data_IF_514032170000
#
_entry.id   IF_514032170000
#
_cell.length_a   1.000
_cell.length_b   1.000
_cell.length_c   1.000
_cell.angle_alpha   90.00
_cell.angle_beta   90.00
_cell.angle_gamma   90.00
#
_symmetry.space_group_name_H-M   'P 1'
#
loop_
_entity.id
_entity.type
_entity.pdbx_description
1 polymer ?
#
# COMPACT_ATOMS: atom_id res chain seq x y z
N UNK A 1 19.61 9.15 3.88
CA UNK A 1 19.55 8.01 3.47
C UNK A 1 18.20 8.01 3.12
N UNK A 2 18.23 7.23 1.89
CA UNK A 2 16.35 6.96 1.56
C UNK A 2 16.56 5.51 2.26
N UNK A 3 15.82 5.20 2.88
CA UNK A 3 15.19 3.90 3.64
C UNK A 3 14.97 2.90 2.39
N UNK A 4 15.59 2.03 2.23
CA UNK A 4 15.12 0.81 1.04
C UNK A 4 13.93 0.43 1.78
N UNK A 5 13.15 0.69 0.22
CA UNK A 5 11.59 0.77 0.65
C UNK A 5 11.12 -0.56 -0.10
N UNK A 6 11.63 -1.39 -0.63
CA UNK A 6 11.71 -2.85 -1.13
C UNK A 6 10.94 -3.80 -0.24
N UNK A 7 11.71 -3.82 1.18
CA UNK A 7 10.51 -4.77 1.92
C UNK A 7 9.68 -4.08 2.67
N UNK A 8 9.39 -2.97 2.65
CA UNK A 8 7.99 -2.29 3.01
C UNK A 8 6.94 -3.17 1.63
N UNK A 9 8.12 -2.47 1.04
CA UNK A 9 6.66 -2.51 -0.40
C UNK A 9 6.56 -3.80 -0.85
N UNK A 10 6.96 -4.98 -0.48
CA UNK A 10 7.01 -6.44 -0.76
C UNK A 10 5.50 -6.70 0.07
N UNK A 11 5.85 -6.35 1.55
CA UNK A 11 5.06 -6.92 2.10
C UNK A 11 4.02 -6.40 2.26
N UNK A 12 3.70 -5.33 1.56
CA UNK A 12 2.38 -4.84 1.29
C UNK A 12 1.41 -5.22 0.49
N UNK A 13 1.98 -5.18 -0.93
CA UNK A 13 2.40 -5.91 -1.68
C UNK A 13 1.27 -7.12 -1.53
N UNK A 14 1.84 -7.82 -1.41
CA UNK A 14 1.40 -9.26 -0.28
C UNK A 14 0.13 -9.00 0.51
N UNK A 15 -0.02 -8.52 1.51
CA UNK A 15 -1.08 -7.94 2.37
C UNK A 15 -2.25 -7.87 0.81
N UNK A 16 -2.10 -7.03 0.18
CA UNK A 16 -3.33 -6.26 -0.61
C UNK A 16 -3.69 -7.27 -1.38
N UNK A 17 -3.13 -8.40 -1.92
CA UNK A 17 -3.47 -9.91 -2.04
C UNK A 17 -3.87 -10.84 -1.36
N UNK A 18 -3.89 -10.38 -0.29
CA UNK A 18 -4.26 -11.63 1.18
C UNK A 18 -3.59 -12.50 0.45
N UNK A 19 -2.54 -12.75 0.53
CA UNK A 19 -1.49 -13.97 0.27
C UNK A 19 -0.97 -14.23 1.76
N UNK A 20 -0.78 -15.45 2.17
CA UNK A 20 0.48 -16.00 2.78
C UNK A 20 1.49 -16.03 2.35
N UNK A 21 2.93 -16.37 2.99
CA UNK A 21 3.75 -16.46 2.22
C UNK A 21 3.91 -17.75 1.40
N UNK A 22 3.16 -18.71 1.91
CA UNK A 22 3.13 -20.06 1.36
C UNK A 22 2.50 -20.00 -0.15
N UNK A 23 1.06 -19.21 -0.17
CA UNK A 23 0.35 -18.80 -0.91
C UNK A 23 1.24 -17.99 -1.95
N UNK A 24 1.93 -17.23 -1.63
CA UNK A 24 3.13 -16.36 -2.46
C UNK A 24 4.10 -17.15 -3.71
N UNK A 25 5.12 -18.40 -2.57
CA UNK A 25 5.81 -19.29 -3.05
C UNK A 25 5.17 -20.10 -4.46
N UNK A 26 3.51 -20.24 -3.80
CA UNK A 26 2.60 -21.13 -4.55
C UNK A 26 2.58 -20.27 -5.85
N UNK A 27 2.44 -19.08 -6.27
CA UNK A 27 2.23 -18.12 -7.58
C UNK A 27 3.38 -17.72 -7.38
N UNK A 28 4.45 -18.25 -7.11
CA UNK A 28 5.95 -17.77 -8.09
C UNK A 28 6.38 -19.32 -8.63
N UNK A 29 5.43 -19.92 -8.64
CA UNK A 29 5.35 -21.63 -9.49
C UNK A 29 6.95 -21.99 -8.26
N UNK A 30 7.11 -21.86 -7.08
CA UNK A 30 8.14 -22.24 -6.32
C UNK A 30 9.81 -22.04 -6.80
N UNK A 31 10.06 -20.90 -7.82
CA UNK A 31 11.19 -20.18 -7.88
C UNK A 31 11.29 -19.40 -7.09
N UNK A 32 10.95 -18.96 -6.15
CA UNK A 32 11.38 -18.40 -4.63
C UNK A 32 10.90 -19.06 -3.26
N UNK A 33 11.61 -19.24 -2.11
CA UNK A 33 11.06 -19.73 -1.29
C UNK A 33 10.42 -19.06 -0.16
N UNK A 34 9.69 -19.31 1.13
CA UNK A 34 9.40 -18.76 2.17
C UNK A 34 10.35 -18.36 2.69
N UNK A 35 11.68 -19.03 3.28
CA UNK A 35 12.32 -18.73 3.42
C UNK A 35 13.70 -17.03 2.67
N UNK A 36 13.31 -16.93 1.55
CA UNK A 36 14.03 -16.08 0.50
C UNK A 36 12.50 -14.78 0.72
N UNK A 37 11.51 -14.88 1.13
CA UNK A 37 10.38 -13.89 1.00
C UNK A 37 10.81 -13.64 2.41
N UNK A 38 11.12 -13.83 3.46
CA UNK A 38 10.59 -13.63 4.86
C UNK A 38 11.95 -12.78 4.84
N UNK A 39 13.12 -13.09 4.35
CA UNK A 39 14.50 -12.54 4.06
C UNK A 39 14.59 -11.23 3.70
N UNK A 40 13.62 -11.07 2.27
CA UNK A 40 12.86 -9.94 1.71
C UNK A 40 12.24 -8.95 2.34
N UNK A 41 11.10 -8.96 2.57
CA UNK A 41 10.45 -8.88 3.71
C UNK A 41 11.10 -7.67 5.16
N UNK A 42 11.89 -8.50 5.64
CA UNK A 42 12.84 -7.98 6.66
C UNK A 42 13.93 -7.27 6.29
N UNK A 43 14.36 -7.34 5.15
CA UNK A 43 15.51 -6.26 4.70
C UNK A 43 16.72 -7.07 4.83
N UNK A 44 16.88 -8.23 5.69
CA UNK A 44 18.23 -8.87 5.48
C UNK A 44 18.71 -9.36 4.08
N UNK A 45 17.75 -9.40 2.85
CA UNK A 45 18.20 -9.94 1.77
C UNK A 45 17.51 -9.04 0.49
N UNK A 46 18.14 -8.60 -0.66
CA UNK A 46 17.43 -8.15 -1.93
C UNK A 46 17.75 -9.45 -2.68
N UNK A 47 15.96 -9.52 -3.42
CA UNK A 47 16.15 -10.49 -4.35
C UNK A 47 17.03 -10.22 -5.36
N UNK A 48 17.37 -10.92 -6.13
CA UNK A 48 18.03 -10.84 -8.02
C UNK A 48 16.80 -10.24 -8.93
N UNK A 49 17.14 -9.79 -9.83
CA UNK A 49 16.54 -9.53 -10.99
C UNK A 49 15.44 -10.90 -11.67
N UNK A 50 15.89 -11.89 -11.40
CA UNK A 50 14.89 -13.07 -12.14
C UNK A 50 13.88 -13.25 -10.74
N UNK A 51 14.12 -13.34 -9.41
CA UNK A 51 13.31 -13.33 -8.66
C UNK A 51 12.33 -11.76 -8.33
N UNK A 52 13.17 -10.91 -8.67
CA UNK A 52 12.23 -9.24 -8.67
C UNK A 52 10.74 -9.69 -9.70
N UNK A 53 11.00 -10.34 -10.88
CA UNK A 53 10.22 -10.20 -11.80
C UNK A 53 9.41 -11.20 -11.13
N UNK A 54 9.95 -12.43 -10.54
CA UNK A 54 8.82 -13.98 -10.29
C UNK A 54 7.70 -13.42 -8.92
N UNK A 55 8.31 -11.81 -8.24
CA UNK A 55 7.31 -11.42 -7.17
C UNK A 55 6.38 -10.17 -8.21
N UNK A 56 6.83 -9.78 -8.96
CA UNK A 56 6.04 -8.43 -9.68
C UNK A 56 5.29 -9.70 -10.52
N UNK A 57 5.24 -10.41 -11.37
CA UNK A 57 4.63 -11.35 -11.92
C UNK A 57 3.49 -12.17 -10.82
N UNK A 58 3.71 -12.33 -9.85
CA UNK A 58 2.96 -13.49 -8.78
C UNK A 58 1.85 -12.18 -8.24
N UNK A 59 2.62 -10.92 -7.60
CA UNK A 59 1.76 -9.96 -7.47
C UNK A 59 0.97 -9.07 -8.29
N UNK A 60 0.65 -9.18 -9.68
CA UNK A 60 0.60 -8.45 -10.46
C UNK A 60 0.38 -7.11 -10.22
N UNK A 61 2.05 -6.97 -10.15
CA UNK A 61 2.37 -5.65 -10.15
C UNK A 61 3.63 -5.30 -10.66
N UNK A 62 3.81 -3.73 -11.17
CA UNK A 62 4.89 -3.26 -11.84
C UNK A 62 6.52 -3.81 -11.11
N UNK A 63 7.66 -3.80 -11.24
CA UNK A 63 8.55 -3.57 -11.15
C UNK A 63 8.68 -2.52 -10.37
N UNK A 64 8.56 -1.26 -11.16
CA UNK A 64 8.12 0.06 -10.42
C UNK A 64 7.64 0.32 -9.13
N UNK A 65 6.78 -0.50 -9.04
CA UNK A 65 5.83 -0.49 -7.65
C UNK A 65 7.57 -0.42 -6.31
N UNK A 66 7.90 -1.70 -6.20
CA UNK A 66 9.12 -2.17 -5.50
C UNK A 66 9.66 -0.47 -5.18
N UNK A 67 10.13 0.33 -6.07
CA UNK A 67 10.66 1.43 -5.83
C UNK A 67 10.54 2.97 -5.68
N UNK A 68 8.77 2.85 -5.64
CA UNK A 68 8.05 3.95 -5.55
C UNK A 68 8.12 4.92 -4.04
N UNK A 69 7.79 5.95 -3.80
CA UNK A 69 7.80 6.24 -2.63
C UNK A 69 6.27 5.87 -1.56
N UNK A 70 6.61 5.72 -0.58
CA UNK A 70 5.51 5.50 -0.27
C UNK A 70 4.32 6.52 0.58
N UNK A 71 3.06 6.40 0.03
CA UNK A 71 2.49 7.30 0.49
C UNK A 71 1.31 7.15 1.81
N UNK A 72 1.88 7.78 2.62
CA UNK A 72 1.28 7.40 3.88
C UNK A 72 -0.14 8.10 4.20
N UNK A 73 -0.96 7.33 4.24
CA UNK A 73 -2.60 7.67 4.14
C UNK A 73 -2.85 7.25 5.49
N UNK A 74 -3.72 8.72 5.69
CA UNK A 74 -3.98 8.72 7.46
C UNK A 74 -5.54 8.25 7.53
N UNK A 75 -5.44 6.90 7.84
CA UNK A 75 -6.76 6.17 7.74
C UNK A 75 -7.66 6.36 8.72
N UNK A 76 -8.80 7.49 8.37
CA UNK A 76 -10.07 7.52 9.06
C UNK A 76 -10.52 6.75 9.68
N UNK A 77 -11.26 6.70 10.31
CA UNK A 77 -11.70 5.85 11.39
C UNK A 77 -12.94 5.52 10.66
N UNK A 78 -12.92 4.17 10.09
CA UNK A 78 -13.98 3.56 8.95
C UNK A 78 -14.99 3.58 9.76
N UNK A 79 -15.89 3.77 9.40
CA UNK A 79 -17.60 3.43 10.13
C UNK A 79 -17.73 2.12 9.53
N UNK A 80 -17.63 1.48 10.73
CA UNK A 80 -17.91 -0.32 10.40
C UNK A 80 -19.73 -0.42 10.90
N UNK A 81 -20.01 -0.62 9.70
CA UNK A 81 -21.26 -1.50 9.92
C UNK A 81 -21.48 -2.03 11.38
N UNK A 82 -21.99 -1.60 12.20
CA UNK A 82 -22.52 -2.74 13.96
C UNK A 82 -22.34 -4.10 13.75
N UNK A 83 -22.36 -4.98 12.77
CA UNK A 83 -22.25 -6.03 12.90
C UNK A 83 -21.03 -6.86 11.97
N UNK A 84 -20.00 -5.82 11.71
CA UNK A 84 -18.70 -6.52 11.01
C UNK A 84 -17.41 -5.48 11.41
N UNK A 85 -16.98 -5.82 12.43
CA UNK A 85 -15.06 -5.55 12.90
C UNK A 85 -14.93 -6.33 11.55
N UNK A 86 -14.27 -5.54 10.91
CA UNK A 86 -13.02 -5.86 9.95
C UNK A 86 -12.25 -6.51 10.57
N UNK A 87 -11.20 -7.36 10.37
CA UNK A 87 -10.08 -7.76 11.50
C UNK A 87 -8.79 -7.48 11.02
N UNK A 88 -7.28 -6.66 12.14
CA UNK A 88 -6.73 -6.41 12.12
C UNK A 88 -6.14 -6.64 10.47
N UNK A 89 -5.62 -8.23 9.88
CA UNK A 89 -5.18 -8.25 8.77
C UNK A 89 -6.19 -7.90 7.28
N UNK A 90 -7.85 -7.95 7.33
CA UNK A 90 -8.57 -7.07 6.40
C UNK A 90 -8.03 -5.50 6.47
N UNK A 91 -8.19 -4.70 7.17
CA UNK A 91 -7.55 -3.10 7.49
C UNK A 91 -6.36 -3.22 7.09
N UNK A 92 -5.16 -3.85 7.39
CA UNK A 92 -3.63 -3.40 7.00
C UNK A 92 -4.55 -4.06 5.29
N UNK A 93 -4.66 -4.72 4.52
CA UNK A 93 -5.07 -5.02 3.45
C UNK A 93 -5.86 -4.09 2.69
N UNK A 94 -6.59 -3.39 3.32
CA UNK A 94 -7.21 -2.53 2.92
C UNK A 94 -6.38 -0.96 2.48
N UNK A 95 -5.63 -0.45 3.78
CA UNK A 95 -4.88 0.10 3.99
C UNK A 95 -3.84 0.66 2.58
N UNK A 96 -3.14 -1.13 2.10
CA UNK A 96 -2.27 -1.54 1.61
C UNK A 96 -3.20 -0.76 -0.07
N UNK A 97 -4.11 -1.41 -0.23
CA UNK A 97 -4.74 -1.28 -1.45
C UNK A 97 -5.24 0.41 -1.70
N UNK A 98 -5.89 1.45 -0.62
CA UNK A 98 -5.91 2.51 -1.08
C UNK A 98 -4.24 3.12 -0.87
N UNK A 99 -3.20 2.87 -0.56
CA UNK A 99 -2.18 3.64 -0.87
C UNK A 99 -1.74 3.11 -2.07
N UNK A 100 -1.66 2.14 -2.58
CA UNK A 100 -1.51 2.08 -3.90
C UNK A 100 -2.78 2.54 -5.41
N UNK A 101 -3.94 2.23 -5.07
CA UNK A 101 -4.33 3.33 -6.07
C UNK A 101 -4.27 4.75 -5.20
N UNK A 102 -3.99 5.41 -4.76
CA UNK A 102 -3.44 7.46 -4.54
C UNK A 102 -2.13 6.77 -5.48
N UNK A 103 -1.11 6.40 -5.09
CA UNK A 103 0.43 6.50 -5.73
C UNK A 103 -0.06 6.86 -7.09
N UNK A 104 -0.89 5.49 -7.46
CA UNK A 104 -1.66 5.21 -9.17
C UNK A 104 -2.23 6.20 -9.89
N UNK A 105 -3.21 7.13 -8.92
CA UNK A 105 -3.96 8.14 -9.26
C UNK A 105 -2.84 9.29 -9.14
N UNK A 106 -2.12 9.37 -8.44
CA UNK A 106 -1.05 10.72 -8.42
C UNK A 106 -0.15 10.59 -9.30
N UNK A 107 0.44 9.40 -10.13
CA UNK A 107 1.52 9.07 -10.94
C UNK A 107 0.22 9.71 -12.14
N UNK A 108 -0.93 9.33 -12.31
CA UNK A 108 -1.05 9.66 -13.41
C UNK A 108 -1.92 11.50 -13.90
N UNK A 109 -1.76 12.09 -12.65
CA UNK A 109 -2.23 13.21 -12.66
C UNK A 109 -1.38 14.06 -12.79
N UNK A 110 0.08 13.60 -12.72
CA UNK A 110 1.44 14.32 -12.73
C UNK A 110 1.85 13.88 -13.77
N UNK A 111 1.72 12.42 -15.01
CA UNK A 111 1.80 12.48 -16.18
C UNK A 111 0.60 13.34 -17.25
N UNK A 112 -0.15 13.59 -16.72
CA UNK A 112 -1.27 14.25 -17.20
C UNK A 112 -1.19 16.08 -17.03
N UNK A 113 -0.14 16.25 -16.21
CA UNK A 113 0.42 17.53 -15.67
C UNK A 113 -0.43 18.40 -15.20
N UNK A 114 -1.51 17.64 -14.24
CA UNK A 114 -2.20 18.39 -13.61
C UNK A 114 -1.05 18.34 -11.99
N UNK A 115 -1.30 19.53 -11.41
CA UNK A 115 -0.77 19.68 -10.02
C UNK A 115 -1.82 20.24 -9.11
N UNK A 116 -2.38 18.88 -7.91
CA UNK A 116 -3.64 19.14 -7.76
C UNK A 116 -2.88 20.05 -6.14
N UNK A 117 -3.45 21.38 -6.45
CA UNK A 117 -2.80 22.10 -5.41
C UNK A 117 -4.13 22.22 -4.13
N UNK A 118 -5.00 21.53 -4.27
CA UNK A 118 -6.17 20.99 -3.18
C UNK A 118 -5.74 21.40 -2.12
N UNK A 119 -6.07 22.56 -1.04
CA UNK A 119 -6.10 23.04 0.09
C UNK A 119 -7.52 22.85 0.82
N UNK A 120 -7.32 21.48 1.70
CA UNK A 120 -8.54 21.74 2.57
C UNK A 120 -9.12 22.53 3.52
N UNK A 121 -10.09 23.30 3.04
CA UNK A 121 -10.52 24.57 3.67
C UNK A 121 -11.01 24.55 5.06
N UNK A 122 -11.13 23.03 5.13
CA UNK A 122 -11.45 22.61 7.19
C UNK A 122 -10.50 22.01 7.87
N UNK A 123 -9.09 21.62 7.24
CA UNK A 123 -8.29 21.62 8.00
C UNK A 123 -7.51 22.19 9.16
N UNK A 124 -7.64 21.71 10.43
CA UNK A 124 -7.76 22.37 11.78
C UNK A 124 -8.53 23.33 12.26
N UNK A 125 -9.93 23.15 11.36
CA UNK A 125 -11.14 23.54 12.26
C UNK A 125 -11.83 22.45 12.68
N UNK A 126 -12.12 23.23 14.30
CA UNK A 126 -13.25 22.41 15.42
C UNK A 126 -14.37 22.57 14.93
N UNK A 127 -14.94 21.70 14.70
CA UNK A 127 -16.80 21.59 14.21
C UNK A 127 -17.18 20.88 15.34
N UNK A 128 -17.52 21.72 16.08
CA UNK A 128 -18.01 21.26 17.48
C UNK A 128 -19.73 21.11 17.67
N UNK A 129 -20.65 22.29 16.52
CA UNK A 129 -21.83 22.35 15.86
C UNK A 129 -22.29 21.94 14.60
N UNK A 130 -23.38 22.40 14.19
CA UNK A 130 -23.68 21.99 13.19
C UNK A 130 -23.40 23.51 12.31
N UNK A 131 -23.83 24.94 13.02
CA UNK A 131 -23.34 25.58 12.65
C UNK A 131 -22.11 26.19 12.25
N UNK A 132 -21.08 25.64 13.08
CA UNK A 132 -19.91 25.72 12.70
C UNK A 132 -19.50 24.86 11.50
N UNK A 133 -19.93 23.78 11.10
CA UNK A 133 -20.05 22.50 10.12
C UNK A 133 -20.55 23.90 8.55
N UNK A 134 -21.37 24.80 8.80
CA UNK A 134 -22.11 25.56 7.65
C UNK A 134 -21.33 26.37 7.37
N UNK A 135 -20.55 27.08 8.38
CA UNK A 135 -19.53 28.61 8.30
C UNK A 135 -17.90 28.18 7.86
N UNK A 136 -17.53 27.04 7.87
CA UNK A 136 -16.66 25.93 7.43
C UNK A 136 -16.33 25.99 5.93
#
# INVERSE_FOLDING_TARGET
MTKDQFPIRLHEARMMMRLSMDKLVERTGGAITKQSISRYERGIMRPKRPALLALANALRISEKYFWGTNIDIDMPTLRTNANGKMSEKELLALEAKLSFWAEQYLEKEHEAGFSSTFKNPVLGTKISTLEDAIQA
#
